data_IF_433396984386
#
_entry.id   IF_433396984386
#
_cell.length_a   1.000
_cell.length_b   1.000
_cell.length_c   1.000
_cell.angle_alpha   90.00
_cell.angle_beta   90.00
_cell.angle_gamma   90.00
#
_symmetry.space_group_name_H-M   'P 1'
#
loop_
_entity.id
_entity.type
_entity.pdbx_description
1 polymer ?
#
# COMPACT_ATOMS: atom_id res chain seq x y z
N UNK A 1 23.01 11.45 8.32
CA UNK A 1 21.95 10.63 8.74
C UNK A 1 20.27 11.28 8.65
N UNK A 2 20.47 12.83 9.16
CA UNK A 2 19.17 13.29 8.56
C UNK A 2 18.89 13.33 7.37
N UNK A 3 20.09 13.85 6.38
CA UNK A 3 19.59 13.45 5.02
C UNK A 3 18.87 12.32 4.32
N UNK A 4 19.24 11.44 4.52
CA UNK A 4 18.99 9.67 4.47
C UNK A 4 17.23 9.95 4.65
N UNK A 5 16.94 10.34 6.03
CA UNK A 5 15.46 10.24 6.54
C UNK A 5 14.43 11.01 5.99
N UNK A 6 14.89 12.25 5.33
CA UNK A 6 14.79 13.21 4.57
C UNK A 6 14.15 12.80 3.13
N UNK A 7 14.94 12.23 2.41
CA UNK A 7 14.96 11.88 1.58
C UNK A 7 14.17 10.36 1.26
N UNK A 8 14.11 9.83 2.41
CA UNK A 8 13.40 8.46 2.41
C UNK A 8 11.59 8.64 2.65
N UNK A 9 11.43 10.04 3.54
CA UNK A 9 10.13 10.23 3.62
C UNK A 9 9.53 10.83 3.13
N UNK A 10 10.61 11.58 1.97
CA UNK A 10 9.89 12.15 0.82
C UNK A 10 9.45 11.52 -0.17
N UNK A 11 10.47 10.07 -0.69
CA UNK A 11 9.94 9.30 -1.64
C UNK A 11 8.82 8.16 -1.39
N UNK A 12 8.44 8.05 -0.15
CA UNK A 12 7.39 7.37 0.72
C UNK A 12 6.54 7.91 0.14
N UNK A 13 6.60 9.12 0.96
CA UNK A 13 4.97 10.42 0.66
C UNK A 13 4.29 10.70 -0.75
N UNK A 14 5.72 10.79 -1.73
CA UNK A 14 5.29 11.18 -3.00
C UNK A 14 4.80 9.83 -3.90
N UNK A 15 4.86 8.96 -3.67
CA UNK A 15 4.65 7.28 -4.09
C UNK A 15 3.02 7.55 -3.82
N UNK A 16 2.96 7.39 -2.36
CA UNK A 16 2.27 7.30 -1.69
C UNK A 16 0.56 8.55 -2.32
N UNK A 17 1.68 9.65 -2.42
CA UNK A 17 0.66 11.30 -2.75
C UNK A 17 0.21 11.07 -4.21
N UNK A 18 0.90 10.59 -5.29
CA UNK A 18 0.59 10.58 -6.71
C UNK A 18 -0.10 9.17 -6.94
N UNK A 19 -0.02 8.23 -6.13
CA UNK A 19 -0.70 7.09 -7.39
C UNK A 19 -2.18 6.88 -6.83
N UNK A 20 -2.73 7.77 -5.27
CA UNK A 20 -4.00 7.22 -4.75
C UNK A 20 -4.58 8.27 -5.62
N UNK A 21 -4.53 9.86 -5.62
CA UNK A 21 -5.04 10.18 -6.78
C UNK A 21 -5.52 10.11 -8.29
N UNK A 22 -4.75 9.10 -8.75
CA UNK A 22 -5.01 8.86 -10.20
C UNK A 22 -5.60 7.28 -10.49
N UNK A 23 -5.70 6.55 -9.35
CA UNK A 23 -6.77 5.33 -9.15
C UNK A 23 -8.21 5.46 -9.66
N UNK A 24 -8.83 6.34 -9.47
CA UNK A 24 -10.70 6.67 -10.25
C UNK A 24 -10.40 6.82 -11.69
N UNK A 25 -9.53 7.56 -12.30
CA UNK A 25 -8.75 7.60 -13.63
C UNK A 25 -8.63 6.75 -14.51
N UNK A 26 -7.79 5.51 -13.56
CA UNK A 26 -7.05 4.69 -13.67
C UNK A 26 -8.15 3.60 -13.99
N UNK A 27 -9.48 3.59 -12.76
CA UNK A 27 -10.43 2.78 -12.94
C UNK A 27 -11.07 2.36 -14.21
N UNK A 28 -11.70 4.00 -14.49
CA UNK A 28 -12.32 3.79 -15.50
C UNK A 28 -11.73 3.75 -16.69
N UNK A 29 -10.39 3.48 -16.91
CA UNK A 29 -9.82 3.36 -17.96
C UNK A 29 -9.31 1.65 -18.20
N UNK A 30 -8.94 0.82 -16.62
CA UNK A 30 -9.47 -0.37 -16.74
C UNK A 30 -10.17 -1.16 -16.22
N UNK A 31 -11.49 -0.46 -16.04
CA UNK A 31 -13.16 -0.83 -16.35
C UNK A 31 -13.22 -1.75 -14.97
N UNK A 32 -12.54 -0.96 -13.80
CA UNK A 32 -12.83 -1.31 -12.04
C UNK A 32 -13.73 -0.90 -12.22
N UNK A 33 -14.85 -0.99 -11.08
CA UNK A 33 -15.86 -0.58 -11.13
C UNK A 33 -16.28 0.78 -10.25
N UNK A 34 -16.64 1.67 -9.94
CA UNK A 34 -16.70 3.15 -9.42
C UNK A 34 -16.43 2.67 -7.83
N UNK A 35 -17.35 1.66 -7.43
CA UNK A 35 -17.57 1.10 -6.22
C UNK A 35 -16.29 0.30 -5.53
N UNK A 36 -15.62 -0.33 -6.66
CA UNK A 36 -14.45 -1.05 -5.73
C UNK A 36 -13.33 0.06 -5.76
N UNK A 37 -12.83 1.15 -6.48
CA UNK A 37 -12.46 2.32 -6.41
C UNK A 37 -12.27 2.85 -5.13
N UNK A 38 -14.07 3.13 -4.87
CA UNK A 38 -14.08 3.72 -3.39
C UNK A 38 -13.84 2.89 -2.41
N UNK A 39 -14.21 1.11 -2.06
CA UNK A 39 -13.70 0.56 -1.36
C UNK A 39 -11.87 0.66 -1.22
N UNK A 40 -11.16 1.12 -2.48
CA UNK A 40 -9.63 0.61 -2.07
C UNK A 40 -9.81 1.87 -1.69
N UNK A 41 -10.17 3.61 -1.82
CA UNK A 41 -9.73 4.46 -1.43
C UNK A 41 -10.01 4.85 0.47
N UNK A 42 -11.65 3.89 0.75
CA UNK A 42 -12.26 3.66 2.24
C UNK A 42 -11.47 2.92 3.11
N UNK A 43 -10.75 1.68 2.38
CA UNK A 43 -9.81 0.71 2.76
C UNK A 43 -8.48 1.79 3.53
N UNK A 44 -7.96 2.37 2.63
CA UNK A 44 -6.42 2.87 2.67
C UNK A 44 -6.89 4.29 3.68
N UNK A 45 -8.04 4.81 4.27
CA UNK A 45 -8.63 5.95 5.40
C UNK A 45 -8.69 4.55 6.56
N UNK A 46 -9.43 4.22 6.52
CA UNK A 46 -9.37 3.14 7.34
C UNK A 46 -8.29 2.39 8.22
N UNK A 47 -7.14 1.56 7.20
CA UNK A 47 -6.17 0.82 7.87
C UNK A 47 -5.08 2.17 8.51
N UNK A 48 -5.20 3.72 7.81
CA UNK A 48 -4.59 4.79 8.49
C UNK A 48 -4.69 4.83 9.90
N UNK A 49 -6.21 5.14 10.08
CA UNK A 49 -6.98 5.19 11.79
C UNK A 49 -6.67 4.35 12.44
N UNK A 50 -6.77 3.28 12.01
CA UNK A 50 -6.68 1.90 12.93
C UNK A 50 -4.69 1.82 13.16
N UNK A 51 -3.84 2.04 12.49
CA UNK A 51 -2.48 2.30 11.98
C UNK A 51 -2.05 3.09 12.88
N UNK A 52 -2.37 4.33 12.63
CA UNK A 52 -1.80 5.70 13.57
C UNK A 52 -1.25 5.62 15.08
N UNK A 53 -2.86 5.03 15.85
CA UNK A 53 -2.49 5.11 17.17
C UNK A 53 -1.47 4.04 17.81
N UNK A 54 -1.46 2.60 17.04
CA UNK A 54 -0.23 1.76 17.72
C UNK A 54 1.27 2.19 17.13
N UNK A 55 1.25 3.02 15.97
CA UNK A 55 2.35 3.70 15.31
C UNK A 55 2.48 4.78 16.27
N UNK A 56 1.99 5.49 16.69
CA UNK A 56 2.27 6.57 17.71
C UNK A 56 2.78 6.18 19.16
N UNK A 57 1.95 5.71 19.80
CA UNK A 57 2.59 4.43 20.88
C UNK A 57 3.85 3.98 20.94
N UNK A 58 4.37 3.36 19.70
CA UNK A 58 5.86 2.58 19.29
C UNK A 58 6.92 3.30 19.23
N UNK A 59 6.54 4.66 18.42
CA UNK A 59 7.49 5.89 18.50
C UNK A 59 7.48 6.86 20.17
N UNK A 60 6.57 6.53 21.17
CA UNK A 60 6.83 6.90 21.94
C UNK A 60 7.44 6.26 23.00
N UNK A 61 7.30 4.90 22.82
CA UNK A 61 8.12 4.17 23.97
C UNK A 61 9.24 3.77 23.27
N UNK A 62 10.03 3.58 22.11
CA UNK A 62 11.07 3.21 21.55
C UNK A 62 11.94 4.09 20.93
N UNK A 63 11.32 5.75 20.91
CA UNK A 63 12.34 6.83 20.29
C UNK A 63 11.72 6.68 18.31
N UNK A 64 11.77 7.59 17.72
CA UNK A 64 11.44 7.97 16.56
C UNK A 64 11.96 6.83 15.27
N UNK A 65 13.57 6.49 15.73
CA UNK A 65 14.56 5.82 14.70
C UNK A 65 14.09 4.63 14.86
N UNK A 66 13.97 3.76 15.28
CA UNK A 66 13.72 2.35 15.54
C UNK A 66 12.46 1.95 14.50
N UNK A 67 11.49 2.34 14.83
CA UNK A 67 10.05 2.27 14.03
C UNK A 67 9.56 2.94 12.62
N UNK A 68 10.75 3.64 13.09
CA UNK A 68 10.76 4.64 11.13
C UNK A 68 11.87 3.32 10.34
N UNK A 69 12.65 2.50 10.85
CA UNK A 69 13.66 1.91 10.06
C UNK A 69 12.73 0.75 9.61
N UNK A 70 12.23 0.01 11.12
CA UNK A 70 11.12 -0.89 10.77
C UNK A 70 9.73 -0.93 9.71
N UNK A 71 9.64 0.07 9.61
CA UNK A 71 8.20 0.82 8.77
C UNK A 71 8.99 0.68 7.31
N UNK A 72 10.05 1.29 7.24
CA UNK A 72 10.79 1.44 5.71
C UNK A 72 11.02 0.21 5.24
N UNK A 73 11.83 -1.26 5.91
CA UNK A 73 12.01 -2.48 5.59
C UNK A 73 10.43 -2.70 5.59
N UNK A 74 9.27 -3.02 6.59
CA UNK A 74 8.34 -3.41 5.68
C UNK A 74 7.23 -2.90 4.14
N UNK A 75 7.89 -1.73 4.17
CA UNK A 75 7.32 -1.16 3.20
C UNK A 75 7.90 -1.77 1.85
N UNK A 76 9.15 -1.23 2.11
CA UNK A 76 10.25 -2.23 0.72
C UNK A 76 9.43 -3.23 0.53
N UNK A 77 9.61 -4.64 2.02
CA UNK A 77 8.81 -5.89 1.53
C UNK A 77 7.66 -5.82 0.88
N UNK A 78 6.55 -5.01 1.59
CA UNK A 78 5.21 -4.62 0.64
C UNK A 78 5.53 -4.86 -1.07
N UNK A 79 6.21 -3.92 -0.78
CA UNK A 79 6.23 -3.32 -2.39
C UNK A 79 7.65 -4.72 -3.54
N UNK A 80 8.24 -5.49 -2.91
CA UNK A 80 8.70 -6.11 -3.27
C UNK A 80 7.47 -7.76 -3.81
N UNK A 81 6.37 -7.38 -2.61
CA UNK A 81 4.83 -8.26 -2.99
C UNK A 81 4.89 -8.04 -4.99
N UNK A 82 4.90 -6.69 -4.94
CA UNK A 82 4.41 -6.27 -6.34
C UNK A 82 4.93 -7.47 -7.65
N UNK A 83 6.44 -7.22 -7.39
CA UNK A 83 7.12 -8.01 -8.32
C UNK A 83 6.63 -9.72 -8.22
N UNK A 84 5.99 -10.48 -7.35
CA UNK A 84 5.42 -11.58 -7.26
C UNK A 84 4.18 -11.30 -7.82
N UNK A 85 3.16 -10.48 -7.61
CA UNK A 85 1.74 -9.90 -8.14
C UNK A 85 2.59 -10.05 -9.87
N UNK A 86 3.44 -9.24 -10.36
CA UNK A 86 3.70 -9.17 -11.70
C UNK A 86 3.94 -10.60 -12.54
N UNK A 87 4.34 -11.32 -11.47
CA UNK A 87 5.24 -13.01 -12.01
C UNK A 87 3.92 -14.02 -11.97
N UNK A 88 3.37 -13.84 -10.82
CA UNK A 88 2.18 -14.79 -10.95
C UNK A 88 0.75 -14.00 -12.29
N UNK A 89 0.49 -15.51 -13.25
CA UNK A 89 -0.40 -15.31 -13.76
C UNK A 89 -1.22 -14.21 -13.51
N UNK A 90 -1.50 -13.25 -14.33
CA UNK A 90 -3.35 -12.63 -14.66
C UNK A 90 -4.26 -13.24 -13.89
N UNK A 91 -4.77 -12.40 -12.81
CA UNK A 91 -6.13 -13.72 -11.96
C UNK A 91 -7.26 -14.11 -13.09
N UNK A 92 -7.30 -13.42 -14.22
CA UNK A 92 -7.96 -14.23 -15.11
C UNK A 92 -7.76 -15.41 -15.69
N UNK A 93 -6.02 -16.40 -15.28
CA UNK A 93 -5.87 -17.26 -15.42
C UNK A 93 -6.52 -17.94 -14.02
N UNK A 94 -7.07 -17.89 -13.14
CA UNK A 94 -7.59 -18.64 -12.50
C UNK A 94 -9.09 -18.61 -12.46
N UNK A 95 -9.54 -18.07 -13.28
CA UNK A 95 -10.84 -18.30 -13.64
C UNK A 95 -11.63 -19.20 -13.93
N UNK A 96 -11.10 -20.34 -14.47
CA UNK A 96 -11.23 -21.55 -14.99
C UNK A 96 -11.79 -22.21 -13.77
N UNK A 97 -10.34 -22.22 -12.49
CA UNK A 97 -10.20 -22.78 -10.99
C UNK A 97 -11.25 -22.42 -10.31
N UNK A 98 -11.43 -20.96 -10.25
CA UNK A 98 -12.87 -20.48 -9.40
C UNK A 98 -14.16 -20.71 -9.86
N UNK A 99 -14.52 -21.32 -11.16
CA UNK A 99 -15.45 -21.50 -11.47
C UNK A 99 -15.77 -23.56 -11.61
N UNK A 100 -14.86 -23.97 -11.29
CA UNK A 100 -14.76 -25.22 -10.54
C UNK A 100 -14.78 -25.45 -9.29
N UNK A 101 -14.95 -24.56 -8.41
CA UNK A 101 -15.06 -24.80 -7.07
C UNK A 101 -16.78 -24.87 -6.65
N UNK A 102 -17.48 -25.84 -5.82
CA UNK A 102 -18.66 -25.94 -5.47
C UNK A 102 -19.22 -24.59 -5.21
#
# INVERSE_FOLDING_TARGET
MLVAVIASTFFVGFGGGVVFPILPNLGAVLGISAFMVGVILSANRWVRLVASAPAGALVDRYGTRKPFVLGLLVEGIATLGYVVAIALPPAESFRPIAASMP
#
